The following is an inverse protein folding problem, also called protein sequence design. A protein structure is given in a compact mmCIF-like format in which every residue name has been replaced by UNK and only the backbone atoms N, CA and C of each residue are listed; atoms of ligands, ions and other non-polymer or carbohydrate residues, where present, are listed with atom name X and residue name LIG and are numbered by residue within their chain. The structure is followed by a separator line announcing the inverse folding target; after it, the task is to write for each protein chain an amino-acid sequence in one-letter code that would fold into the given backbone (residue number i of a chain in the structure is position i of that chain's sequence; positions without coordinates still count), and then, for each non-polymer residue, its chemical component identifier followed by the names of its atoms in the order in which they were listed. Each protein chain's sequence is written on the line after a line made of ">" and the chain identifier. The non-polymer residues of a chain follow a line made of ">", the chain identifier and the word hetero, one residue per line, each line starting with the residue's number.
data_IF_797012107528
#
_entry.id   IF_797012107528
#
_cell.length_a   1.000
_cell.length_b   1.000
_cell.length_c   1.000
_cell.angle_alpha   90.00
_cell.angle_beta   90.00
_cell.angle_gamma   90.00
#
_symmetry.space_group_name_H-M   'P 1'
#
loop_
_entity.id
_entity.type
_entity.pdbx_description
1 polymer ?
#
# COMPACT_ATOMS: atom_id res chain seq x y z
N UNK A 1 4.50 -0.54 14.08
CA UNK A 1 3.07 -0.38 14.19
C UNK A 1 3.20 0.98 14.82
N UNK A 2 2.92 0.83 16.54
CA UNK A 2 2.89 1.74 17.32
C UNK A 2 3.92 3.71 16.70
N UNK A 3 4.94 3.33 15.91
CA UNK A 3 5.29 4.41 15.46
C UNK A 3 4.54 5.44 14.22
N UNK A 4 4.32 4.49 13.47
CA UNK A 4 3.15 4.70 12.14
C UNK A 4 2.19 5.15 12.76
N UNK A 5 1.41 4.59 13.44
CA UNK A 5 0.35 5.30 13.74
C UNK A 5 0.20 6.80 14.96
N UNK A 6 1.25 6.80 15.59
CA UNK A 6 2.16 8.16 15.99
C UNK A 6 1.66 8.94 14.94
N UNK A 7 2.67 8.95 13.71
CA UNK A 7 2.88 9.49 12.91
C UNK A 7 1.75 10.08 12.17
N UNK A 8 1.26 9.06 11.89
CA UNK A 8 -0.68 8.98 10.82
C UNK A 8 -1.41 10.50 11.74
N UNK A 9 -1.61 10.26 13.00
CA UNK A 9 -2.44 11.89 13.77
C UNK A 9 -1.42 12.85 13.24
N UNK A 10 0.34 12.33 14.01
CA UNK A 10 0.52 14.07 13.52
C UNK A 10 0.81 14.98 12.15
N UNK A 11 0.02 13.92 11.13
CA UNK A 11 0.10 14.32 9.84
C UNK A 11 -0.79 14.61 9.56
N UNK A 12 -2.22 13.98 10.43
CA UNK A 12 -3.42 14.60 9.95
C UNK A 12 -3.70 16.08 10.70
N UNK A 13 -3.33 16.29 11.90
CA UNK A 13 -3.20 17.44 12.66
C UNK A 13 -2.62 18.43 12.29
N UNK A 14 -1.52 18.09 11.00
CA UNK A 14 -0.92 19.43 10.51
C UNK A 14 -1.36 19.54 9.08
N UNK A 15 -2.31 18.32 8.82
CA UNK A 15 -3.27 19.40 7.83
C UNK A 15 -2.96 17.91 5.91
N UNK A 16 -2.15 17.08 6.23
CA UNK A 16 -1.86 16.37 5.17
C UNK A 16 -3.16 15.77 4.59
N UNK A 17 -3.20 15.85 3.03
CA UNK A 17 -4.26 14.96 2.69
C UNK A 17 -4.30 13.83 1.93
N UNK A 18 -3.32 13.05 2.79
CA UNK A 18 -3.15 11.52 2.39
C UNK A 18 -1.73 11.03 2.93
N UNK A 19 -1.55 9.61 3.06
CA UNK A 19 -0.26 9.33 3.64
C UNK A 19 -0.32 7.88 2.81
N UNK A 20 1.22 8.26 1.95
CA UNK A 20 1.83 7.28 2.00
C UNK A 20 2.84 6.07 2.82
N UNK A 21 2.44 5.08 2.75
CA UNK A 21 3.16 4.35 4.18
C UNK A 21 3.60 3.24 3.55
N UNK A 22 4.41 2.56 4.06
CA UNK A 22 5.87 1.64 2.96
C UNK A 22 5.46 0.77 4.16
N UNK A 23 5.86 -1.07 3.47
CA UNK A 23 5.92 -1.85 4.28
C UNK A 23 7.32 -2.04 5.54
N UNK A 24 6.73 -2.58 5.94
CA UNK A 24 7.75 -3.09 7.62
C UNK A 24 8.74 -3.33 7.07
N UNK A 25 9.95 -2.72 7.00
CA UNK A 25 11.24 -3.56 6.64
C UNK A 25 12.19 -4.09 7.68
N UNK A 26 12.91 -5.00 7.41
CA UNK A 26 13.99 -5.33 8.32
C UNK A 26 13.38 -7.11 9.26
N UNK A 27 12.26 -6.32 9.97
CA UNK A 27 11.49 -7.57 10.65
C UNK A 27 10.94 -8.63 9.85
N UNK A 28 11.01 -8.34 8.52
CA UNK A 28 10.08 -9.18 7.58
C UNK A 28 8.70 -9.54 8.57
N UNK A 29 7.57 -9.26 8.32
CA UNK A 29 5.97 -9.38 9.03
C UNK A 29 5.63 -10.20 7.80
N UNK A 30 4.39 -11.42 8.41
CA UNK A 30 4.01 -12.47 7.93
C UNK A 30 2.96 -11.66 6.70
N UNK A 31 2.41 -12.54 5.87
CA UNK A 31 1.32 -11.53 5.01
C UNK A 31 0.05 -11.17 6.23
N UNK A 32 -0.31 -11.98 7.08
CA UNK A 32 -1.43 -11.34 8.02
C UNK A 32 -0.57 -10.33 9.08
N UNK A 33 0.64 -10.25 9.49
CA UNK A 33 0.97 -9.56 10.14
C UNK A 33 0.97 -7.77 9.51
N UNK A 34 1.36 -8.15 7.61
CA UNK A 34 1.14 -6.97 7.24
C UNK A 34 -0.77 -6.26 7.49
N UNK A 35 -1.25 -6.99 6.86
CA UNK A 35 -2.61 -6.92 7.16
C UNK A 35 -2.96 -6.07 8.28
N UNK A 36 -2.35 -6.59 9.51
CA UNK A 36 -2.97 -6.11 11.05
C UNK A 36 -2.39 -4.59 11.01
N UNK A 37 -0.83 -4.57 10.58
CA UNK A 37 0.04 -3.49 10.58
C UNK A 37 -1.13 -2.34 9.91
N UNK A 38 -1.31 -2.54 8.45
CA UNK A 38 -2.05 -1.20 7.62
C UNK A 38 -3.19 -0.91 8.38
N UNK A 39 -4.09 -2.54 8.70
CA UNK A 39 -5.44 -2.09 9.57
C UNK A 39 -5.43 -0.99 10.53
N UNK A 40 -4.02 -1.35 11.13
CA UNK A 40 -3.90 -0.28 12.70
C UNK A 40 -3.42 0.76 12.36
N UNK A 41 -2.84 1.17 11.47
CA UNK A 41 -2.52 2.68 11.21
C UNK A 41 -3.93 3.18 10.67
N UNK A 42 -4.72 2.43 9.55
CA UNK A 42 -5.78 3.06 8.85
C UNK A 42 -7.12 3.47 10.37
N UNK A 43 -6.96 2.59 11.12
CA UNK A 43 -8.10 2.78 12.10
C UNK A 43 -7.70 4.26 13.04
N UNK A 44 -6.43 4.67 12.95
CA UNK A 44 -5.87 5.78 13.14
C UNK A 44 -5.89 7.50 13.40
N UNK A 45 -6.37 7.08 11.64
CA UNK A 45 -6.80 8.09 11.12
C UNK A 45 -7.73 8.43 10.14
N UNK A 46 -8.45 9.68 9.70
CA UNK A 46 -8.70 9.77 8.73
C UNK A 46 -8.90 10.01 7.31
N UNK A 47 -7.13 10.24 6.93
CA UNK A 47 -6.60 10.23 5.45
C UNK A 47 -6.40 9.13 4.61
N UNK A 48 -6.87 9.39 3.60
CA UNK A 48 -6.40 8.38 2.62
C UNK A 48 -4.82 7.53 2.43
N UNK A 49 -4.79 6.14 2.68
CA UNK A 49 -3.67 5.64 2.23
C UNK A 49 -3.38 4.95 1.42
N UNK A 50 -2.55 5.08 0.90
CA UNK A 50 -1.64 4.52 -0.37
C UNK A 50 -0.25 2.92 0.36
N UNK A 51 -0.74 2.32 0.16
CA UNK A 51 0.68 1.00 0.37
C UNK A 51 1.73 1.49 -0.09
N UNK A 52 2.67 1.79 -0.01
CA UNK A 52 4.05 1.30 -0.67
C UNK A 52 4.68 0.13 -0.75
N UNK A 53 4.52 -0.28 -1.59
CA UNK A 53 5.62 -2.14 -1.99
C UNK A 53 6.20 -1.85 -2.88
N UNK A 54 7.46 -2.25 -2.15
CA UNK A 54 8.87 -2.14 -2.43
C UNK A 54 9.87 -3.26 -2.17
N UNK A 55 9.40 -4.37 -2.59
CA UNK A 55 10.13 -5.89 -1.77
C UNK A 55 11.68 -5.61 -1.83
N UNK A 56 11.94 -4.95 -3.23
CA UNK A 56 13.84 -4.98 -2.56
C UNK A 56 14.50 -3.80 -2.30
N UNK A 57 13.57 -3.00 -1.60
CA UNK A 57 14.52 -2.50 -0.64
C UNK A 57 13.32 -2.78 1.36
N UNK A 58 12.50 -3.45 1.44
CA UNK A 58 12.27 -3.63 2.36
C UNK A 58 12.30 -5.61 2.87
N UNK A 59 12.49 -6.20 1.73
CA UNK A 59 12.43 -7.70 1.94
C UNK A 59 11.44 -8.52 1.76
N UNK A 60 10.31 -7.71 2.09
CA UNK A 60 8.37 -8.33 2.10
C UNK A 60 7.55 -7.91 0.86
N UNK A 61 7.02 -8.48 -0.04
CA UNK A 61 6.38 -8.23 -0.69
C UNK A 61 4.79 -8.24 -0.38
N UNK A 62 4.09 -7.25 -0.51
CA UNK A 62 2.49 -7.50 -0.38
C UNK A 62 1.92 -8.10 -1.55
N UNK A 63 1.50 -9.37 -1.09
CA UNK A 63 0.89 -10.29 -2.18
C UNK A 63 -0.69 -9.56 -2.34
N UNK A 64 -0.65 -9.71 -3.35
CA UNK A 64 -2.28 -9.31 -4.35
C UNK A 64 -3.74 -9.65 -3.19
N UNK A 65 -3.38 -10.82 -2.95
CA UNK A 65 -4.93 -11.29 -1.93
C UNK A 65 -4.60 -10.60 -0.77
N UNK A 66 -3.47 -9.94 -0.30
CA UNK A 66 -3.26 -8.84 1.18
C UNK A 66 -3.57 -7.77 1.00
N UNK A 67 -3.26 -7.04 -0.46
CA UNK A 67 -3.87 -6.07 -0.62
C UNK A 67 -5.36 -5.92 -1.12
N UNK A 68 -5.78 -7.03 -1.83
CA UNK A 68 -7.42 -7.45 -2.02
C UNK A 68 -8.46 -7.12 -0.66
N UNK A 69 -7.56 -7.78 0.45
CA UNK A 69 -8.34 -7.63 1.52
C UNK A 69 -8.01 -5.98 2.52
N UNK A 70 -7.11 -5.58 2.27
CA UNK A 70 -6.46 -4.36 2.17
C UNK A 70 -7.70 -3.31 1.80
N UNK A 71 -8.20 -2.95 0.85
CA UNK A 71 -9.07 -2.53 -0.60
C UNK A 71 -10.30 -2.50 0.13
N UNK A 72 -10.67 -2.93 1.41
CA UNK A 72 -11.97 -3.13 2.05
C UNK A 72 -11.77 -2.78 2.98
N UNK A 73 -10.57 -1.92 3.50
CA UNK A 73 -10.79 -0.77 4.14
C UNK A 73 -10.95 0.39 3.60
N UNK A 74 -11.74 1.27 4.44
CA UNK A 74 -12.01 2.65 3.45
C UNK A 74 -11.25 3.73 2.92
N UNK A 75 -10.40 3.96 4.24
CA UNK A 75 -9.19 5.14 4.07
C UNK A 75 -7.65 4.35 3.53
N UNK A 76 -7.69 3.02 2.95
CA UNK A 76 -6.57 2.59 2.16
C UNK A 76 -7.09 2.22 0.44
N UNK A 77 -6.49 3.46 0.26
CA UNK A 77 -7.99 3.41 -1.15
C UNK A 77 -6.54 3.24 -2.40
N UNK A 78 -5.20 2.90 -2.21
CA UNK A 78 -4.20 2.38 -3.26
C UNK A 78 -3.33 1.64 -2.99
N UNK A 79 -2.42 1.58 -4.08
CA UNK A 79 -1.18 0.94 -3.58
C UNK A 79 -0.22 1.82 -4.63
N UNK A 80 1.35 1.96 -4.26
CA UNK A 80 2.07 2.18 -4.86
C UNK A 80 2.96 1.18 -4.85
N UNK A 81 3.05 0.37 -6.21
CA UNK A 81 3.90 -1.37 -6.33
C UNK A 81 5.03 -0.66 -7.51
N UNK A 82 6.21 -0.49 -6.45
CA UNK A 82 7.69 -0.91 -7.14
C UNK A 82 8.34 -2.13 -6.89
N UNK A 83 7.24 -3.39 -7.43
CA UNK A 83 8.45 -4.62 -7.73
C UNK A 83 8.87 -4.42 -8.69
N UNK A 84 8.33 -4.13 -9.74
CA UNK A 84 8.94 -4.26 -11.01
C UNK A 84 8.27 -5.35 -11.87
N UNK A 85 7.01 -6.31 -10.88
CA UNK A 85 6.66 -7.35 -11.24
C UNK A 85 5.20 -7.20 -11.73
N UNK A 86 5.15 -7.03 -13.81
CA UNK A 86 4.26 -7.03 -14.51
C UNK A 86 2.85 -7.66 -14.03
N UNK A 87 3.30 -8.90 -13.51
CA UNK A 87 1.91 -9.88 -13.36
C UNK A 87 2.19 -9.88 -12.23
N UNK A 88 2.17 -9.44 -11.29
CA UNK A 88 1.96 -9.42 -10.28
C UNK A 88 0.94 -8.10 -9.97
N UNK A 89 1.37 -6.91 -10.73
CA UNK A 89 0.60 -5.29 -10.84
C UNK A 89 -0.83 -5.89 -11.78
N UNK A 90 -0.80 -6.85 -12.73
CA UNK A 90 -1.95 -7.49 -13.52
C UNK A 90 -2.81 -8.42 -12.46
N UNK A 91 -2.13 -9.31 -11.49
CA UNK A 91 -2.95 -9.90 -10.85
C UNK A 91 -3.47 -8.54 -9.54
N UNK A 92 -3.18 -7.68 -9.62
CA UNK A 92 -3.57 -6.65 -8.18
C UNK A 92 -4.57 -6.16 -9.11
N UNK A 93 -5.01 -5.64 -10.06
CA UNK A 93 -5.91 -5.20 -10.65
C UNK A 93 -6.93 -6.04 -10.42
N UNK A 94 -6.84 -7.11 -10.93
CA UNK A 94 -7.84 -8.17 -10.99
C UNK A 94 -8.72 -8.66 -9.58
N UNK A 95 -7.97 -8.31 -8.72
CA UNK A 95 -8.20 -8.79 -7.08
C UNK A 95 -8.81 -6.96 -6.43
N UNK A 96 -8.10 -5.99 -6.57
CA UNK A 96 -8.81 -4.95 -6.29
C UNK A 96 -10.00 -4.22 -6.92
N UNK A 97 -11.40 -3.70 -6.23
CA UNK A 97 -11.56 -2.93 -6.81
C UNK A 97 -11.68 -1.74 -7.74
N UNK A 98 -11.68 -1.37 -8.51
CA UNK A 98 -11.65 -0.58 -10.02
C UNK A 98 -11.45 0.51 -9.28
N UNK A 99 -12.00 1.49 -8.13
CA UNK A 99 -11.91 2.45 -7.42
C UNK A 99 -10.52 2.40 -6.66
N UNK A 100 -9.94 0.90 -6.69
CA UNK A 100 -8.44 1.38 -5.71
C UNK A 100 -7.49 1.54 -6.92
N UNK A 101 -6.82 2.79 -6.34
CA UNK A 101 -5.30 3.73 -7.40
C UNK A 101 -4.15 1.92 -7.22
N UNK A 102 -3.82 1.59 -8.47
CA UNK A 102 -2.84 1.38 -8.59
C UNK A 102 -1.45 2.63 -9.26
N UNK A 103 -0.79 2.43 -8.09
CA UNK A 103 0.55 3.53 -8.96
C UNK A 103 1.58 2.94 -9.33
N UNK A 104 2.62 3.17 -10.35
CA UNK A 104 3.82 2.75 -10.39
C UNK A 104 4.63 3.56 -9.36
N UNK A 105 5.43 2.93 -9.21
CA UNK A 105 6.49 3.28 -8.14
C UNK A 105 8.13 2.78 -8.91
N UNK A 106 8.63 2.57 -10.14
CA UNK A 106 9.24 2.25 -11.36
C UNK A 106 8.77 2.84 -12.57
N UNK A 107 9.90 3.77 -12.51
CA UNK A 107 9.65 4.86 -13.65
C UNK A 107 9.85 3.73 -15.04
N UNK A 108 10.40 3.09 -15.51
CA UNK A 108 10.83 2.24 -16.78
C UNK A 108 9.38 1.40 -16.67
N UNK A 109 8.59 1.04 -16.19
CA UNK A 109 7.29 0.18 -16.18
C UNK A 109 6.07 1.06 -16.06
N UNK A 110 6.77 2.78 -15.79
CA UNK A 110 5.41 3.30 -15.19
C UNK A 110 4.36 3.34 -17.01
N UNK A 111 4.52 3.47 -17.92
CA UNK A 111 3.68 3.79 -19.43
C UNK A 111 2.92 2.16 -19.48
N UNK A 112 3.76 0.99 -19.20
CA UNK A 112 3.07 -0.35 -19.22
C UNK A 112 2.10 -0.58 -18.22
N UNK A 113 2.06 0.43 -16.91
CA UNK A 113 1.64 -0.16 -16.04
C UNK A 113 0.03 1.10 -16.06
N UNK A 114 0.04 2.25 -16.68
CA UNK A 114 -1.20 3.02 -16.88
C UNK A 114 -1.70 2.46 -17.86
N UNK A 115 -0.79 1.40 -19.04
CA UNK A 115 -1.70 0.99 -19.66
C UNK A 115 -2.47 -0.36 -19.45
N UNK A 116 -2.23 -0.76 -18.06
CA UNK A 116 -3.09 -2.10 -17.81
C UNK A 116 -4.14 -1.47 -17.24
N UNK A 117 -4.78 -0.19 -16.54
CA UNK A 117 -5.80 0.03 -15.71
C UNK A 117 -5.37 1.55 -14.89
#
# INVERSE_FOLDING_TARGET
>A
TRRVVELARDLEALGADGLLVVTPYYNKPTPEGLYQHFREVARATRLPIVVYNVPGRTAVNVEPATLARLAEIETVVGVKEASGNISQIAAIFQAVPSSFAVLSGDDAITLPLIALG
#
